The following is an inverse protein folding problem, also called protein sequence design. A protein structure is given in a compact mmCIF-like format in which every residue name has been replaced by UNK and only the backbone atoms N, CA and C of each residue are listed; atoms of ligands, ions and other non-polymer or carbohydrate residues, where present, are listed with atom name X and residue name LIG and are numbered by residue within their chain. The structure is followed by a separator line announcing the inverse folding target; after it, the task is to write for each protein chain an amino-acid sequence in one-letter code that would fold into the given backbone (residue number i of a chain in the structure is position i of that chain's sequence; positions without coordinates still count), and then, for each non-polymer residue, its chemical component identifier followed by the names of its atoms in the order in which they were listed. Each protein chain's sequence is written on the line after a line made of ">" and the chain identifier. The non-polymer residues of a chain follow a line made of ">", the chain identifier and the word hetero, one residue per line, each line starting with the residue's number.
data_IF_199305777744
#
_entry.id   IF_199305777744
#
_cell.length_a   1.000
_cell.length_b   1.000
_cell.length_c   1.000
_cell.angle_alpha   90.00
_cell.angle_beta   90.00
_cell.angle_gamma   90.00
#
_symmetry.space_group_name_H-M   'P 1'
#
loop_
_entity.id
_entity.type
_entity.pdbx_description
1 polymer ?
#
# COMPACT_ATOMS: atom_id res chain seq x y z
N UNK A 1 18.53 5.40 -12.76
CA UNK A 1 17.79 6.49 -11.75
C UNK A 1 16.82 5.53 -10.58
N UNK A 2 16.78 6.22 -9.47
CA UNK A 2 16.35 5.37 -8.36
C UNK A 2 14.83 5.61 -8.50
N UNK A 3 13.55 4.57 -8.34
CA UNK A 3 12.60 4.26 -8.44
C UNK A 3 11.46 4.84 -7.61
N UNK A 4 12.01 5.25 -6.31
CA UNK A 4 11.37 6.46 -5.28
C UNK A 4 11.07 7.51 -5.98
N UNK A 5 12.11 8.45 -6.78
CA UNK A 5 11.24 9.74 -7.11
C UNK A 5 10.57 9.45 -8.08
N UNK A 6 10.15 8.42 -9.16
CA UNK A 6 8.74 8.20 -9.92
C UNK A 6 7.63 8.28 -9.03
N UNK A 7 7.61 7.13 -7.64
CA UNK A 7 6.72 6.68 -7.09
C UNK A 7 6.29 7.57 -6.18
N UNK A 8 7.23 8.70 -6.01
CA UNK A 8 7.21 9.73 -4.36
C UNK A 8 6.47 11.01 -5.75
N UNK A 9 6.56 11.19 -7.13
CA UNK A 9 6.29 11.90 -7.92
C UNK A 9 4.83 11.12 -8.22
N UNK A 10 4.33 10.00 -8.27
CA UNK A 10 3.42 9.93 -8.62
C UNK A 10 2.25 9.69 -7.75
N UNK A 11 2.38 9.89 -6.36
CA UNK A 11 2.04 9.99 -4.95
C UNK A 11 1.68 11.38 -4.58
N UNK A 12 2.54 12.60 -4.99
CA UNK A 12 2.31 13.61 -4.91
C UNK A 12 1.42 14.21 -6.17
N UNK A 13 1.37 13.35 -7.37
CA UNK A 13 0.01 13.57 -8.42
C UNK A 13 -1.20 13.85 -7.91
N UNK A 14 -1.40 12.31 -7.05
CA UNK A 14 -2.51 11.58 -7.04
C UNK A 14 -3.65 12.55 -6.38
N UNK A 15 -3.19 13.11 -5.19
CA UNK A 15 -4.57 14.23 -4.47
C UNK A 15 -4.92 15.13 -6.01
N UNK A 16 -4.23 15.74 -6.30
CA UNK A 16 -4.43 16.96 -7.33
C UNK A 16 -5.10 16.25 -8.30
N UNK A 17 -4.99 14.89 -8.97
CA UNK A 17 -5.27 14.00 -9.74
C UNK A 17 -7.07 13.89 -9.60
N UNK A 18 -7.28 13.67 -8.34
CA UNK A 18 -8.30 13.43 -7.66
C UNK A 18 -9.26 14.72 -7.68
N UNK A 19 -8.63 15.38 -7.23
CA UNK A 19 -9.30 16.96 -6.93
C UNK A 19 -9.72 17.24 -8.45
N UNK A 20 -8.83 17.37 -9.69
CA UNK A 20 -9.27 17.79 -10.94
C UNK A 20 -10.10 17.26 -11.25
N UNK A 21 -10.37 15.92 -11.11
CA UNK A 21 -11.53 14.77 -11.19
C UNK A 21 -12.37 15.29 -10.73
N UNK A 22 -12.68 15.62 -9.38
CA UNK A 22 -14.22 16.41 -9.03
C UNK A 22 -14.33 17.45 -9.51
N UNK A 23 -13.45 18.22 -9.73
CA UNK A 23 -13.66 19.55 -10.67
C UNK A 23 -14.54 18.94 -12.03
N UNK A 24 -14.00 18.45 -12.28
CA UNK A 24 -13.92 17.99 -13.89
C UNK A 24 -15.36 17.39 -13.96
N UNK A 25 -15.83 16.64 -12.83
CA UNK A 25 -17.52 16.06 -13.57
C UNK A 25 -18.18 16.59 -12.40
N UNK A 26 -17.90 18.21 -11.72
CA UNK A 26 -18.30 18.54 -10.87
C UNK A 26 -19.44 18.27 -9.49
N UNK A 27 -18.02 16.94 -9.19
CA UNK A 27 -18.51 16.24 -7.66
C UNK A 27 -18.51 17.23 -6.47
N UNK A 28 -18.59 18.29 -6.26
CA UNK A 28 -18.09 19.26 -5.43
C UNK A 28 -19.43 18.87 -4.08
N UNK A 29 -20.30 18.44 -4.04
CA UNK A 29 -21.05 17.81 -3.21
C UNK A 29 -21.02 16.37 -3.11
N UNK A 30 -20.21 15.50 -3.76
CA UNK A 30 -20.54 14.16 -3.64
C UNK A 30 -18.88 13.65 -2.28
N UNK A 31 -19.29 13.53 -1.28
CA UNK A 31 -19.25 12.40 0.19
C UNK A 31 -17.89 12.06 -0.25
N UNK A 32 -18.46 10.67 -1.32
CA UNK A 32 -17.68 9.58 -1.15
C UNK A 32 -16.40 9.96 -1.99
N UNK A 33 -16.34 10.92 -2.96
CA UNK A 33 -15.48 11.31 -3.62
C UNK A 33 -14.67 12.24 -2.58
N UNK A 34 -14.94 13.20 -1.85
CA UNK A 34 -13.99 14.25 -0.53
C UNK A 34 -13.03 12.81 0.42
N UNK A 35 -14.39 11.86 0.72
CA UNK A 35 -13.60 10.71 1.47
C UNK A 35 -12.34 10.01 0.99
N UNK A 36 -12.75 9.55 -0.78
CA UNK A 36 -11.47 9.14 -1.24
C UNK A 36 -10.03 9.97 -1.27
N UNK A 37 -10.70 11.25 -1.61
CA UNK A 37 -9.84 12.42 -1.78
C UNK A 37 -8.81 12.46 -0.33
N UNK A 38 -9.40 12.22 0.66
CA UNK A 38 -8.67 12.60 1.88
C UNK A 38 -7.71 11.27 2.39
N UNK A 39 -8.42 10.13 2.17
CA UNK A 39 -7.84 8.75 2.34
C UNK A 39 -6.60 8.81 1.87
N UNK A 40 -7.25 8.76 0.36
CA UNK A 40 -5.78 8.57 -0.74
C UNK A 40 -4.87 9.36 -0.46
N UNK A 41 -5.33 10.76 -0.83
CA UNK A 41 -4.20 11.81 -0.28
C UNK A 41 -3.27 12.21 0.26
N UNK A 42 -4.21 11.86 1.81
CA UNK A 42 -3.20 11.22 3.00
C UNK A 42 -2.29 10.31 2.95
N UNK A 43 -2.76 9.15 2.76
CA UNK A 43 -1.60 8.13 2.11
C UNK A 43 -0.64 8.96 1.00
N UNK A 44 -0.58 9.33 0.02
CA UNK A 44 -0.05 9.40 -0.57
C UNK A 44 0.99 10.64 0.07
N UNK A 45 0.65 11.58 1.36
CA UNK A 45 1.60 12.56 1.70
C UNK A 45 2.51 12.09 2.84
N UNK A 46 1.76 10.87 3.72
CA UNK A 46 2.75 9.88 4.12
C UNK A 46 3.59 8.45 4.25
N UNK A 47 3.14 8.30 2.53
CA UNK A 47 4.03 8.09 1.59
C UNK A 47 5.31 8.30 1.26
N UNK A 48 5.48 9.83 1.16
CA UNK A 48 6.53 11.09 1.02
C UNK A 48 7.04 11.07 2.04
N UNK A 49 6.50 11.32 3.10
CA UNK A 49 7.15 11.37 4.22
C UNK A 49 8.04 10.03 4.64
N UNK A 50 7.84 9.15 4.72
CA UNK A 50 8.44 7.55 4.90
C UNK A 50 9.06 7.77 3.96
N UNK A 51 9.08 8.03 2.87
CA UNK A 51 10.46 7.79 1.69
C UNK A 51 11.35 8.35 2.06
N UNK A 52 11.22 9.43 3.48
CA UNK A 52 12.52 10.62 3.61
C UNK A 52 12.79 9.84 4.58
N UNK A 53 11.80 9.85 5.63
CA UNK A 53 12.59 9.31 7.16
C UNK A 53 12.63 8.18 7.17
N UNK A 54 12.30 7.13 6.54
CA UNK A 54 12.72 5.55 7.23
C UNK A 54 12.88 4.72 5.55
N UNK A 55 13.48 4.98 4.72
CA UNK A 55 13.30 4.85 3.42
C UNK A 55 13.70 3.18 3.55
N UNK A 56 13.09 2.99 2.32
CA UNK A 56 13.21 0.83 2.18
C UNK A 56 14.36 1.04 0.88
N UNK A 57 14.99 -0.13 1.63
CA UNK A 57 16.50 -0.16 0.05
C UNK A 57 16.11 -0.31 -1.27
N UNK A 58 14.88 -1.29 -1.21
CA UNK A 58 14.44 -1.95 -2.47
C UNK A 58 14.14 -0.38 -3.86
N UNK A 59 13.93 0.41 -2.81
CA UNK A 59 13.46 1.72 -3.65
C UNK A 59 14.39 2.50 -4.41
N UNK A 60 15.98 2.59 -3.50
CA UNK A 60 16.90 2.47 -3.66
C UNK A 60 18.14 2.49 -5.16
N UNK A 61 17.78 1.30 -5.48
CA UNK A 61 18.44 0.91 -6.81
C UNK A 61 18.37 1.40 -8.06
N UNK A 62 19.23 1.46 -8.41
CA UNK A 62 19.22 2.07 -9.37
C UNK A 62 18.45 1.01 -11.01
N UNK A 63 17.83 1.65 -11.33
CA UNK A 63 16.55 0.76 -12.62
C UNK A 63 17.04 1.87 -13.85
N UNK A 64 16.60 1.26 -14.68
CA UNK A 64 16.51 2.14 -16.41
C UNK A 64 15.44 3.07 -16.46
N UNK A 65 15.12 4.29 -17.04
CA UNK A 65 14.51 4.85 -17.28
C UNK A 65 12.96 4.21 -17.50
N UNK A 66 13.36 3.54 -18.66
CA UNK A 66 11.92 2.63 -18.90
C UNK A 66 11.00 1.72 -17.95
N UNK A 67 12.24 1.30 -17.04
CA UNK A 67 11.29 0.40 -15.90
C UNK A 67 10.83 1.64 -14.74
N UNK A 68 11.36 2.79 -14.68
CA UNK A 68 11.14 3.46 -13.55
C UNK A 68 9.80 4.21 -14.09
N UNK A 69 9.67 4.64 -15.31
CA UNK A 69 8.19 4.86 -16.23
C UNK A 69 7.28 4.05 -15.61
N UNK A 70 7.52 2.30 -16.47
CA UNK A 70 6.63 1.65 -15.95
C UNK A 70 5.94 1.22 -14.90
N UNK A 71 6.42 1.42 -13.97
CA UNK A 71 6.28 1.67 -12.22
C UNK A 71 5.32 2.96 -12.12
N UNK A 72 5.67 4.08 -12.99
CA UNK A 72 4.80 5.14 -12.31
C UNK A 72 3.66 4.64 -13.39
N UNK A 73 3.51 4.38 -14.42
CA UNK A 73 2.48 3.83 -15.33
C UNK A 73 1.25 2.45 -14.38
N UNK A 74 2.12 1.95 -14.30
CA UNK A 74 1.39 0.56 -13.42
C UNK A 74 0.14 1.92 -12.16
N UNK A 75 1.16 2.53 -10.75
CA UNK A 75 0.65 3.43 -10.08
C UNK A 75 -0.55 4.01 -10.74
N UNK A 76 -0.59 4.38 -12.14
CA UNK A 76 -1.69 5.07 -12.29
C UNK A 76 -2.71 4.21 -12.77
N UNK A 77 -2.85 3.16 -12.55
CA UNK A 77 -4.31 2.23 -12.05
C UNK A 77 -4.61 2.58 -10.91
N UNK A 78 -4.00 3.53 -9.81
CA UNK A 78 -4.83 3.59 -8.75
C UNK A 78 -5.63 4.80 -8.83
N UNK A 79 -5.84 5.36 -10.13
CA UNK A 79 -6.78 6.58 -10.83
C UNK A 79 -7.95 5.90 -11.55
N UNK A 80 -8.09 4.84 -11.78
CA UNK A 80 -9.30 4.14 -12.09
C UNK A 80 -10.90 4.42 -11.11
N UNK A 81 -10.27 4.12 -10.00
CA UNK A 81 -11.36 4.34 -8.69
C UNK A 81 -11.81 5.53 -8.41
N UNK A 82 -11.06 6.63 -8.04
CA UNK A 82 -11.72 7.40 -8.17
C UNK A 82 -12.44 8.25 -9.32
N UNK A 83 -11.95 7.69 -10.54
CA UNK A 83 -12.52 8.06 -11.84
C UNK A 83 -13.64 7.48 -11.88
N UNK A 84 -14.15 6.19 -11.35
CA UNK A 84 -15.61 5.75 -10.99
C UNK A 84 -16.49 6.37 -9.80
N UNK A 85 -15.52 6.63 -9.18
CA UNK A 85 -16.39 7.56 -8.53
C UNK A 85 -16.63 8.68 -8.75
N UNK A 86 -16.47 9.63 -9.69
CA UNK A 86 -16.57 11.26 -9.90
C UNK A 86 -17.33 10.96 -11.50
N UNK A 87 -16.79 10.01 -12.31
CA UNK A 87 -17.84 9.82 -13.53
C UNK A 87 -18.62 9.27 -13.54
N UNK A 88 -18.67 8.22 -12.55
CA UNK A 88 -20.61 7.52 -11.94
C UNK A 88 -21.37 8.19 -11.17
N UNK A 89 -20.65 9.61 -10.58
CA UNK A 89 -21.42 9.52 -9.41
C UNK A 89 -22.22 9.10 -8.30
N UNK A 90 -20.77 8.20 -7.91
CA UNK A 90 -21.45 6.86 -7.31
C UNK A 90 -21.24 7.71 -5.61
N UNK A 91 -22.25 7.45 -4.87
CA UNK A 91 -22.40 7.66 -3.33
C UNK A 91 -21.97 6.91 -2.44
N UNK A 92 -21.41 6.02 -1.99
CA UNK A 92 -21.39 5.01 -1.16
C UNK A 92 -21.88 5.18 0.28
N UNK A 93 -22.61 4.55 0.83
CA UNK A 93 -23.75 4.36 1.77
C UNK A 93 -22.77 4.85 3.28
N UNK A 94 -23.45 5.36 4.20
CA UNK A 94 -22.50 5.87 4.89
C UNK A 94 -21.98 5.13 5.76
N UNK A 95 -22.47 3.47 6.01
CA UNK A 95 -21.88 2.58 6.44
C UNK A 95 -20.54 2.05 6.08
N UNK A 96 -20.58 1.67 4.79
CA UNK A 96 -19.55 1.82 3.76
C UNK A 96 -18.38 2.60 4.04
N UNK A 97 -18.29 4.07 3.87
CA UNK A 97 -17.62 4.74 4.37
C UNK A 97 -16.81 4.67 5.58
N UNK A 98 -17.67 4.58 6.33
CA UNK A 98 -17.21 4.04 8.10
C UNK A 98 -16.35 2.60 8.14
N UNK A 99 -16.55 1.59 7.11
CA UNK A 99 -16.17 0.43 6.93
C UNK A 99 -14.40 1.51 6.68
N UNK A 100 -15.15 1.82 5.33
CA UNK A 100 -13.32 1.93 4.33
C UNK A 100 -12.75 2.70 5.12
N UNK A 101 -12.57 4.19 5.99
CA UNK A 101 -12.42 4.28 6.85
C UNK A 101 -11.71 3.67 8.31
N UNK A 102 -12.09 3.18 8.48
CA UNK A 102 -11.59 2.15 9.87
C UNK A 102 -10.57 1.20 9.20
N UNK A 103 -11.13 0.53 8.02
CA UNK A 103 -9.59 -0.38 7.11
C UNK A 103 -8.74 0.28 6.90
N UNK A 104 -9.00 1.84 6.17
CA UNK A 104 -7.46 2.66 6.06
C UNK A 104 -7.09 2.87 7.26
N UNK A 105 -7.89 3.25 8.31
CA UNK A 105 -7.09 3.44 9.40
C UNK A 105 -5.89 2.25 10.39
N UNK A 106 -6.77 1.44 10.45
CA UNK A 106 -5.80 -0.23 10.80
C UNK A 106 -4.51 -0.19 9.98
N UNK A 107 -5.09 0.04 8.56
CA UNK A 107 -4.31 -0.73 7.69
C UNK A 107 -3.02 0.58 7.54
N UNK A 108 -3.23 1.97 7.85
CA UNK A 108 -1.88 2.94 8.32
C UNK A 108 -1.34 2.19 9.35
N UNK A 109 -1.81 2.23 10.78
CA UNK A 109 -1.52 1.56 11.57
C UNK A 109 -0.03 0.33 11.06
N UNK A 110 -0.59 -0.59 10.32
CA UNK A 110 0.19 -2.03 10.14
C UNK A 110 1.20 -1.85 9.19
N UNK A 111 0.61 -0.72 8.03
CA UNK A 111 1.89 -0.37 7.54
C UNK A 111 2.94 0.49 7.64
N UNK A 112 2.41 1.38 8.03
CA UNK A 112 3.56 2.40 8.67
C UNK A 112 4.50 2.33 9.90
N UNK A 113 3.35 1.77 11.11
CA UNK A 113 4.49 1.07 12.42
C UNK A 113 5.65 0.07 12.18
N UNK A 114 5.04 -1.36 10.84
CA UNK A 114 5.95 -2.31 10.82
C UNK A 114 6.81 -1.75 9.63
N UNK A 115 6.77 -1.11 9.12
CA UNK A 115 8.47 -0.44 8.14
C UNK A 115 8.85 0.76 9.19
N UNK A 116 8.43 1.23 9.91
CA UNK A 116 9.16 2.19 10.91
C UNK A 116 10.00 0.60 11.95
N UNK A 117 9.95 -0.02 12.28
CA UNK A 117 10.01 -1.68 13.19
C UNK A 117 10.72 -1.45 12.64
N UNK A 118 10.94 -2.03 11.33
CA UNK A 118 11.72 -2.48 10.50
C UNK A 118 13.11 -2.21 10.22
N UNK A 119 12.60 -0.64 9.87
CA UNK A 119 14.01 0.31 9.47
C UNK A 119 14.96 0.35 10.42
N UNK A 120 14.38 0.98 11.74
CA UNK A 120 14.99 1.06 12.98
C UNK A 120 15.41 -0.53 13.76
N UNK A 121 14.98 -1.78 13.50
CA UNK A 121 15.46 -2.62 14.05
C UNK A 121 16.78 -3.20 12.92
N UNK A 122 16.43 -2.75 11.43
CA UNK A 122 17.90 -3.19 11.03
C UNK A 122 19.25 -2.09 11.31
N UNK A 123 18.42 -0.78 11.67
CA UNK A 123 20.20 -0.03 11.75
C UNK A 123 20.22 -0.41 13.52
N UNK A 124 19.69 -0.64 14.22
CA UNK A 124 20.37 -1.55 15.89
C UNK A 124 20.93 -2.84 15.57
N UNK A 125 20.13 -4.08 14.94
CA UNK A 125 20.55 -5.40 14.63
C UNK A 125 20.73 -5.96 13.44
N UNK A 126 21.40 -5.51 12.46
CA UNK A 126 21.55 -5.05 11.06
C UNK A 126 22.08 -7.31 10.57
N UNK A 127 22.29 -8.10 11.37
CA UNK A 127 22.81 -9.03 11.06
C UNK A 127 21.79 -9.99 11.75
N UNK A 128 20.56 -9.73 12.47
CA UNK A 128 19.60 -10.53 13.17
C UNK A 128 18.17 -10.66 12.34
N UNK A 129 17.50 -11.96 11.99
CA UNK A 129 16.16 -11.67 11.81
C UNK A 129 15.22 -11.16 12.87
N UNK A 130 14.02 -10.25 12.51
CA UNK A 130 13.47 -9.84 13.36
C UNK A 130 12.09 -10.22 13.53
N UNK A 131 11.88 -10.99 14.79
CA UNK A 131 10.91 -11.81 15.25
C UNK A 131 9.95 -11.52 16.29
N UNK A 132 9.96 -10.29 16.63
CA UNK A 132 9.12 -9.52 17.91
C UNK A 132 8.35 -8.05 17.20
N UNK A 133 7.73 -7.90 18.05
CA UNK A 133 6.14 -6.99 17.51
C UNK A 133 5.12 -7.24 16.68
N UNK A 134 5.09 -6.15 15.78
CA UNK A 134 4.35 -6.52 14.41
C UNK A 134 4.81 -8.07 13.57
N UNK A 135 5.93 -7.82 13.71
CA UNK A 135 6.71 -9.28 12.98
C UNK A 135 6.38 -10.29 13.97
N UNK A 136 6.41 -10.55 15.02
CA UNK A 136 6.20 -11.82 15.66
C UNK A 136 4.92 -12.06 15.38
N UNK A 137 3.61 -11.55 15.21
CA UNK A 137 2.16 -11.89 14.27
C UNK A 137 1.81 -12.65 12.93
N UNK A 138 2.83 -11.74 11.95
CA UNK A 138 2.87 -12.28 10.91
C UNK A 138 4.04 -11.77 9.95
N UNK A 139 4.84 -12.95 8.62
CA UNK A 139 6.16 -12.28 8.38
C UNK A 139 5.89 -11.15 7.54
N UNK A 140 4.93 -10.46 6.64
CA UNK A 140 4.13 -9.15 6.18
C UNK A 140 3.37 -8.83 6.50
N UNK A 141 3.24 -8.00 8.01
CA UNK A 141 2.70 -6.70 8.34
C UNK A 141 2.31 -5.84 7.64
N UNK A 142 3.66 -5.06 7.10
CA UNK A 142 3.04 -4.12 5.94
C UNK A 142 2.58 -4.01 4.46
N UNK A 143 2.53 -5.44 4.45
CA UNK A 143 1.65 -5.97 3.18
C UNK A 143 0.32 -6.18 3.51
N UNK A 144 -0.28 -6.72 4.94
CA UNK A 144 -1.54 -6.50 5.35
C UNK A 144 -1.90 -4.98 5.92
N UNK A 145 -1.48 -4.24 5.99
CA UNK A 145 -1.57 -2.99 6.32
C UNK A 145 -1.96 -2.54 4.83
N UNK A 146 -1.07 -2.68 3.57
CA UNK A 146 -1.53 -2.30 2.20
C UNK A 146 -2.40 -2.85 1.83
N UNK A 147 -2.77 -3.99 1.98
CA UNK A 147 -4.13 -4.84 1.64
C UNK A 147 -4.97 -4.02 2.19
N UNK A 148 -5.53 -3.84 3.41
CA UNK A 148 -6.35 -3.03 3.92
C UNK A 148 -6.77 -1.69 3.58
N UNK A 149 -5.29 -0.84 3.27
CA UNK A 149 -5.49 0.59 2.79
C UNK A 149 -6.14 0.22 0.91
N UNK A 150 -5.44 -0.64 0.46
CA UNK A 150 -6.21 -0.76 -0.89
C UNK A 150 -7.72 -1.74 -1.17
N UNK A 151 -8.01 -1.96 -0.18
CA UNK A 151 -9.06 -3.01 -0.38
C UNK A 151 -9.60 -1.28 0.03
N UNK A 152 -9.59 -0.60 1.30
CA UNK A 152 -11.02 0.43 1.59
C UNK A 152 -11.10 1.41 -0.21
N UNK A 153 -10.08 1.68 -0.82
CA UNK A 153 -10.14 2.13 -1.65
C UNK A 153 -10.80 1.61 -3.46
N UNK A 154 -10.55 -0.05 -3.37
CA UNK A 154 -11.34 -0.54 -4.41
C UNK A 154 -12.76 -0.91 -3.86
N UNK A 155 -13.26 -1.09 -3.01
CA UNK A 155 -14.57 -0.96 -2.66
C UNK A 155 -15.81 0.14 -2.80
N UNK A 156 -15.11 0.95 -2.24
CA UNK A 156 -15.84 2.36 -2.01
C UNK A 156 -16.16 2.71 -3.31
N UNK A 157 -15.84 2.59 -4.84
CA UNK A 157 -16.49 3.03 -6.04
C UNK A 157 -18.21 1.75 -6.74
N UNK A 158 -17.82 1.24 -5.73
CA UNK A 158 -19.00 0.06 -6.18
C UNK A 158 -19.30 -0.52 -7.10
N UNK A 159 -17.89 -0.53 -7.75
CA UNK A 159 -17.43 -1.33 -8.93
C UNK A 159 -16.07 -2.39 -8.59
N UNK A 160 -16.91 -3.65 -9.94
CA UNK A 160 -15.53 -4.76 -9.67
C UNK A 160 -14.36 -4.66 -10.21
N UNK A 161 -14.23 -4.05 -11.11
CA UNK A 161 -12.75 -4.16 -11.64
C UNK A 161 -11.52 -3.02 -10.91
N UNK A 162 -11.82 -1.83 -9.35
CA UNK A 162 -10.83 -1.82 -8.53
C UNK A 162 -10.78 -3.40 -7.93
N UNK A 163 -11.04 -3.95 -7.09
CA UNK A 163 -10.59 -4.99 -6.43
C UNK A 163 -10.41 -6.14 -7.01
N UNK A 164 -10.26 -6.43 -8.70
CA UNK A 164 -10.06 -7.42 -9.40
C UNK A 164 -8.30 -6.90 -9.70
N UNK A 165 -8.36 -5.52 -9.64
CA UNK A 165 -6.87 -5.02 -10.08
C UNK A 165 -6.08 -5.24 -9.12
N UNK A 166 -6.34 -5.46 -7.72
CA UNK A 166 -5.86 -5.16 -6.12
C UNK A 166 -5.67 -6.84 -6.40
N UNK A 167 -6.48 -7.70 -6.53
CA UNK A 167 -6.46 -8.67 -6.53
C UNK A 167 -5.36 -9.72 -7.61
N UNK A 168 -5.01 -8.79 -8.52
CA UNK A 168 -4.25 -8.97 -9.43
C UNK A 168 -2.99 -8.56 -9.43
N UNK A 169 -2.64 -7.53 -8.19
CA UNK A 169 -1.21 -7.27 -7.76
C UNK A 169 -0.79 -8.31 -6.60
N UNK A 170 -1.51 -8.71 -5.75
CA UNK A 170 -1.61 -9.12 -4.79
C UNK A 170 -0.82 -10.80 -5.54
N UNK A 171 -1.44 -11.33 -6.26
CA UNK A 171 -1.16 -13.01 -7.03
C UNK A 171 0.25 -12.43 -7.84
N UNK A 172 0.20 -11.17 -8.79
CA UNK A 172 1.43 -11.23 -9.91
C UNK A 172 3.00 -10.55 -9.45
N UNK A 173 2.36 -9.26 -7.93
CA UNK A 173 3.67 -8.79 -7.49
C UNK A 173 3.63 -9.30 -6.10
N UNK A 174 2.79 -9.07 -5.18
CA UNK A 174 3.00 -9.05 -3.78
C UNK A 174 3.10 -10.70 -3.26
N UNK A 175 2.83 -12.05 -3.54
CA UNK A 175 2.70 -13.32 -3.51
C UNK A 175 4.39 -13.46 -4.12
N UNK A 176 5.04 -13.37 -5.31
CA UNK A 176 6.22 -13.34 -5.32
C UNK A 176 7.32 -12.83 -5.05
N UNK A 177 7.04 -11.98 -4.52
CA UNK A 177 7.76 -10.99 -3.47
C UNK A 177 8.11 -11.73 -1.86
N UNK A 178 7.03 -12.30 -1.89
CA UNK A 178 6.44 -12.46 -0.54
C UNK A 178 7.85 -13.94 -0.13
N UNK A 179 7.47 -14.49 -1.38
CA UNK A 179 8.29 -16.13 -1.55
C UNK A 179 10.07 -15.78 -1.88
N UNK A 180 10.22 -14.90 -2.66
CA UNK A 180 11.59 -14.28 -2.18
C UNK A 180 12.00 -13.92 -1.13
N UNK A 181 11.56 -13.10 -0.38
CA UNK A 181 11.51 -12.52 0.65
C UNK A 181 12.12 -13.97 2.12
N UNK A 182 10.98 -14.69 1.69
CA UNK A 182 10.65 -15.89 2.44
C UNK A 182 12.18 -16.75 2.61
N UNK A 183 12.69 -16.66 0.88
CA UNK A 183 14.04 -17.75 0.92
C UNK A 183 15.12 -16.32 1.02
N UNK A 184 15.31 -15.58 1.13
CA UNK A 184 16.16 -14.45 1.37
C UNK A 184 16.64 -14.73 2.88
N UNK A 185 15.62 -14.83 3.89
CA UNK A 185 15.24 -15.06 5.17
C UNK A 185 15.69 -16.39 5.34
N UNK A 186 15.68 -17.49 4.45
CA UNK A 186 16.28 -18.98 4.95
C UNK A 186 17.78 -18.83 5.00
N UNK A 187 18.50 -18.29 5.12
CA UNK A 187 19.84 -18.16 5.52
C UNK A 187 19.91 -17.80 7.06
N UNK A 188 18.86 -17.45 7.60
CA UNK A 188 18.92 -17.69 9.29
C UNK A 188 18.83 -18.59 10.03
N UNK A 189 19.67 -18.61 10.61
CA UNK A 189 19.27 -20.22 11.33
C UNK A 189 17.72 -20.17 12.15
N UNK A 190 17.11 -19.18 12.89
CA UNK A 190 16.20 -19.22 13.17
C UNK A 190 14.84 -19.02 12.90
N UNK A 191 14.90 -19.22 11.44
CA UNK A 191 14.13 -18.58 10.34
C UNK A 191 13.29 -20.00 10.39
N UNK A 192 13.74 -21.01 10.73
CA UNK A 192 13.12 -22.41 10.15
C UNK A 192 11.50 -22.20 11.59
N UNK A 193 12.09 -21.95 12.85
CA UNK A 193 11.32 -22.07 13.75
C UNK A 193 10.37 -20.56 13.88
N UNK A 194 11.26 -19.43 13.33
CA UNK A 194 10.33 -18.15 13.07
C UNK A 194 9.23 -18.06 11.79
N UNK A 195 9.35 -19.22 10.86
CA UNK A 195 8.22 -19.44 10.65
C UNK A 195 7.40 -20.36 10.30
N UNK A 196 7.88 -21.86 11.32
CA UNK A 196 6.56 -22.05 11.79
C UNK A 196 5.27 -21.67 13.26
N UNK A 197 5.97 -20.83 13.88
CA UNK A 197 4.98 -20.13 14.84
C UNK A 197 4.24 -18.49 13.93
N UNK A 198 4.79 -18.44 12.47
CA UNK A 198 4.08 -16.97 11.76
C UNK A 198 3.76 -17.62 10.45
N UNK A 199 2.46 -16.57 9.93
CA UNK A 199 1.78 -16.60 8.94
C UNK A 199 2.59 -15.70 7.94
N UNK A 200 1.83 -16.01 6.44
CA UNK A 200 2.95 -15.26 5.22
C UNK A 200 1.96 -13.79 5.21
N UNK A 201 1.08 -13.51 5.58
CA UNK A 201 0.47 -11.91 5.18
C UNK A 201 -0.85 -12.08 6.39
N UNK A 202 -1.50 -12.86 6.50
CA UNK A 202 -3.06 -12.76 7.75
C UNK A 202 -2.76 -13.96 8.67
N UNK A 203 -2.92 -13.54 9.57
CA UNK A 203 -3.06 -14.53 10.85
C UNK A 203 -3.97 -16.03 10.81
N UNK A 204 -5.01 -15.34 10.17
CA UNK A 204 -5.55 -17.12 9.46
C UNK A 204 -5.82 -17.66 8.57
N UNK A 205 -4.82 -16.94 7.40
CA UNK A 205 -4.86 -17.76 5.86
C UNK A 205 -3.33 -17.75 5.79
N UNK A 206 -3.43 -19.19 5.32
CA UNK A 206 -1.93 -20.20 4.68
C UNK A 206 -0.81 -20.13 5.61
#
# INVERSE_FOLDING_TARGET
>A
MKPRYFIDAHKLATPLVILLMIALYEQWNNYTAWAYLAMHGTYCLLWVLKSRLFPDSHWERRLSLGRCLFIWLILSLYWIAPWFITAGHVEAPPWLLALCISLYILGIFLHYSSDMQKYTSLQLRPTELITEGLWSKVRNPNYTGEFLIYLSFSIMPLHWLPPLLLAGVIIFVWLPQMVRKDRSLSRFSNFKEYKAHTKRMFPFLF
#
